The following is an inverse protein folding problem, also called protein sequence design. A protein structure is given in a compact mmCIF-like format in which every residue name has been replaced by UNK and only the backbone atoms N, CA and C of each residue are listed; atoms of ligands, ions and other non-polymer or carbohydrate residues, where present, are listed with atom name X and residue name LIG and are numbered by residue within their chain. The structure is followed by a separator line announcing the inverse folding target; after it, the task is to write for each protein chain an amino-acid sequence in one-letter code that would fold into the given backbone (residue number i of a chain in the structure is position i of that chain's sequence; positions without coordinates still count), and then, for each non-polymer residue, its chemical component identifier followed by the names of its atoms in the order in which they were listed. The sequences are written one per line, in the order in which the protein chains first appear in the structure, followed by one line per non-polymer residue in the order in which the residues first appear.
data_IF_068691249567
#
_entry.id   IF_068691249567
#
_cell.length_a   1.000
_cell.length_b   1.000
_cell.length_c   1.000
_cell.angle_alpha   90.00
_cell.angle_beta   90.00
_cell.angle_gamma   90.00
#
_symmetry.space_group_name_H-M   'P 1'
#
loop_
_entity.id
_entity.type
_entity.pdbx_description
1 polymer ?
#
# COMPACT_ATOMS: atom_id res chain seq x y z
N UNK A 1 -0.77 -14.95 2.91
CA UNK A 1 -1.14 -14.66 4.06
C UNK A 1 -2.29 -15.27 4.61
N UNK A 2 -2.07 -16.14 5.60
CA UNK A 2 -2.81 -17.22 6.08
C UNK A 2 -3.93 -16.83 7.50
N UNK A 3 -4.82 -17.22 7.48
CA UNK A 3 -5.94 -17.01 8.12
C UNK A 3 -5.37 -17.34 9.77
N UNK A 4 -5.10 -16.69 10.70
CA UNK A 4 -4.17 -16.94 11.89
C UNK A 4 -5.53 -17.10 12.92
N UNK A 5 -6.81 -17.11 13.02
CA UNK A 5 -7.91 -17.10 13.99
C UNK A 5 -8.84 -17.89 12.92
N UNK A 6 -9.61 -18.52 13.21
CA UNK A 6 -11.07 -19.16 12.60
C UNK A 6 -12.13 -19.71 13.86
N UNK A 7 -13.34 -20.00 13.75
CA UNK A 7 -14.58 -20.12 14.48
C UNK A 7 -14.51 -21.95 14.23
N UNK A 8 -14.65 -22.85 15.12
CA UNK A 8 -15.45 -24.01 15.26
C UNK A 8 -16.23 -24.56 16.39
N UNK A 9 -16.75 -25.39 16.58
CA UNK A 9 -17.47 -25.68 17.45
C UNK A 9 -16.97 -25.96 18.77
N UNK A 10 -17.76 -25.57 19.79
CA UNK A 10 -17.66 -25.23 21.55
C UNK A 10 -17.24 -26.64 21.82
N UNK A 11 -15.63 -26.97 22.21
CA UNK A 11 -15.19 -27.86 22.50
C UNK A 11 -14.39 -28.95 21.50
N UNK A 12 -14.24 -28.27 20.17
CA UNK A 12 -13.50 -28.93 19.30
C UNK A 12 -12.12 -27.74 19.05
N UNK A 13 -10.95 -29.03 18.60
CA UNK A 13 -9.93 -28.08 18.13
C UNK A 13 -9.75 -27.50 16.68
N UNK A 14 -9.76 -25.92 16.32
CA UNK A 14 -9.71 -25.98 15.24
C UNK A 14 -8.56 -26.11 14.53
N UNK A 15 -8.86 -26.59 13.37
CA UNK A 15 -7.34 -27.59 12.80
C UNK A 15 -7.73 -27.21 11.12
N UNK A 16 -6.39 -26.34 11.03
CA UNK A 16 -6.15 -26.03 9.45
C UNK A 16 -5.03 -26.19 9.37
N UNK A 17 -4.59 -26.41 7.45
CA UNK A 17 -3.69 -26.42 6.51
C UNK A 17 -3.30 -25.54 6.48
N UNK A 18 -1.86 -25.80 6.25
CA UNK A 18 -0.80 -24.16 6.22
C UNK A 18 -0.24 -24.80 4.93
N UNK A 19 0.12 -24.21 3.62
CA UNK A 19 1.46 -24.98 2.66
C UNK A 19 2.41 -24.77 3.46
N UNK A 20 3.31 -25.67 3.50
CA UNK A 20 4.48 -25.76 4.07
C UNK A 20 5.58 -25.27 2.62
N UNK A 21 6.20 -24.11 2.42
CA UNK A 21 7.04 -23.93 1.20
C UNK A 21 8.01 -22.85 1.80
N UNK A 22 8.86 -22.38 0.75
CA UNK A 22 9.74 -21.21 0.58
C UNK A 22 8.84 -20.08 1.03
N UNK A 23 8.96 -19.31 2.25
CA UNK A 23 8.67 -17.96 1.93
C UNK A 23 9.17 -16.53 1.36
N UNK A 24 7.97 -16.32 0.47
CA UNK A 24 8.68 -15.60 -0.47
C UNK A 24 8.18 -14.16 0.21
N UNK A 25 9.24 -13.05 0.19
CA UNK A 25 8.71 -11.53 0.75
C UNK A 25 8.13 -11.09 -0.73
N UNK A 26 7.01 -10.14 -0.75
CA UNK A 26 6.31 -10.26 -1.90
C UNK A 26 5.98 -8.33 -1.06
N UNK A 27 6.07 -7.13 -1.51
CA UNK A 27 6.11 -5.87 -1.32
C UNK A 27 5.32 -5.40 -2.57
N UNK A 28 4.25 -4.61 -2.02
CA UNK A 28 3.00 -4.10 -2.57
C UNK A 28 3.18 -2.13 -1.99
N UNK A 29 3.07 -1.62 -3.58
CA UNK A 29 3.58 -0.58 -2.87
C UNK A 29 2.88 0.82 -4.21
N UNK A 30 1.72 1.72 -3.51
CA UNK A 30 1.00 2.67 -4.23
C UNK A 30 0.95 4.13 -3.70
N UNK A 31 0.29 5.08 -4.72
CA UNK A 31 -0.07 6.19 -4.28
C UNK A 31 -1.48 6.21 -3.84
N UNK A 32 -1.91 7.03 -2.38
CA UNK A 32 -3.44 7.42 -2.43
C UNK A 32 -3.90 8.42 -2.88
N UNK A 33 -4.76 8.92 -3.62
CA UNK A 33 -5.76 10.03 -4.07
C UNK A 33 -6.81 9.93 -3.37
N UNK A 34 -7.42 11.43 -2.96
CA UNK A 34 -8.67 11.38 -2.51
C UNK A 34 -10.21 10.62 -3.49
N UNK A 35 -9.38 10.66 -4.39
CA UNK A 35 -10.82 9.43 -5.06
C UNK A 35 -10.30 8.23 -6.24
N UNK A 36 -9.06 7.82 -6.18
CA UNK A 36 -8.38 6.59 -6.31
C UNK A 36 -7.05 6.49 -5.68
N UNK A 37 -7.05 4.85 -5.61
CA UNK A 37 -5.52 4.42 -5.89
C UNK A 37 -4.86 4.35 -7.13
N UNK A 38 -3.44 4.92 -7.25
CA UNK A 38 -2.76 5.84 -7.84
C UNK A 38 -1.21 4.79 -8.28
N UNK A 39 -0.31 4.60 -9.25
CA UNK A 39 0.77 3.93 -9.28
C UNK A 39 0.53 2.32 -8.43
N UNK A 40 0.16 1.77 -8.79
CA UNK A 40 0.16 0.15 -8.06
C UNK A 40 1.23 -0.45 -8.42
N UNK A 41 2.26 -0.91 -7.94
CA UNK A 41 3.62 -1.47 -8.26
C UNK A 41 3.58 -2.79 -7.13
N UNK A 42 4.29 -3.94 -8.17
CA UNK A 42 4.09 -4.87 -7.12
C UNK A 42 5.56 -5.75 -7.10
N UNK A 43 6.55 -5.49 -6.16
CA UNK A 43 7.99 -6.37 -6.35
C UNK A 43 8.44 -7.63 -5.66
N UNK A 44 9.03 -8.54 -6.18
CA UNK A 44 9.65 -9.74 -5.50
C UNK A 44 10.67 -8.82 -4.74
N UNK A 45 10.66 -9.35 -3.29
CA UNK A 45 11.66 -8.99 -2.33
C UNK A 45 10.90 -7.74 -1.82
N UNK A 46 12.30 -7.48 -0.66
CA UNK A 46 12.09 -6.00 0.64
C UNK A 46 12.01 -4.45 -0.56
N UNK A 47 11.38 -3.84 -0.25
CA UNK A 47 11.47 -2.39 -0.45
C UNK A 47 13.44 -2.19 0.30
N UNK A 48 13.51 -1.62 -1.02
CA UNK A 48 15.22 -0.83 -0.70
C UNK A 48 15.19 0.60 -1.08
N UNK A 49 16.47 1.53 -0.86
CA UNK A 49 16.24 3.10 -1.47
C UNK A 49 16.15 2.67 -3.10
N UNK A 50 17.33 2.58 -3.76
CA UNK A 50 16.91 2.33 -5.16
C UNK A 50 15.62 1.82 -5.87
N UNK A 51 15.20 0.80 -5.55
CA UNK A 51 13.88 0.58 -5.77
C UNK A 51 12.61 1.33 -5.40
N UNK A 52 12.64 2.11 -4.34
CA UNK A 52 11.90 3.41 -3.89
C UNK A 52 12.20 4.42 -5.43
N UNK A 53 13.21 4.59 -5.68
CA UNK A 53 13.80 5.82 -6.48
C UNK A 53 13.38 5.24 -7.59
N UNK A 54 13.21 4.28 -8.07
CA UNK A 54 13.07 4.09 -9.42
C UNK A 54 11.07 3.64 -9.54
N UNK A 55 10.33 3.52 -8.35
CA UNK A 55 8.88 3.63 -8.22
C UNK A 55 8.38 5.12 -8.18
N UNK A 56 9.53 6.02 -7.71
CA UNK A 56 8.92 7.47 -7.77
C UNK A 56 9.26 7.86 -9.40
N UNK A 57 10.49 7.73 -9.57
CA UNK A 57 10.29 8.02 -11.09
C UNK A 57 9.95 7.85 -12.54
N UNK A 58 9.32 6.08 -12.53
CA UNK A 58 8.52 5.24 -13.43
C UNK A 58 6.94 5.31 -13.24
N UNK A 59 6.72 5.25 -12.02
CA UNK A 59 5.53 4.71 -11.26
C UNK A 59 4.83 5.96 -10.90
N UNK A 60 5.35 6.76 -10.11
CA UNK A 60 4.09 7.48 -9.10
C UNK A 60 4.50 8.67 -9.77
N UNK A 61 5.91 9.44 -10.66
CA UNK A 61 5.93 10.85 -10.95
C UNK A 61 5.31 10.87 -12.49
N UNK A 62 5.07 10.09 -13.24
CA UNK A 62 3.95 9.92 -14.07
C UNK A 62 2.45 10.47 -14.07
N UNK A 63 2.33 10.51 -12.57
CA UNK A 63 0.97 10.52 -12.37
C UNK A 63 0.48 11.62 -11.06
N UNK A 64 2.04 12.68 -10.88
CA UNK A 64 1.64 13.45 -10.28
C UNK A 64 1.43 14.91 -11.39
N UNK A 65 0.97 15.72 -10.62
CA UNK A 65 0.26 16.69 -11.39
C UNK A 65 1.05 18.01 -9.80
N UNK A 66 1.21 19.30 -11.27
CA UNK A 66 1.57 20.68 -10.17
C UNK A 66 0.40 20.65 -9.40
N UNK A 67 1.51 21.42 -8.13
CA UNK A 67 0.96 21.29 -7.00
C UNK A 67 0.19 20.42 -6.08
N UNK A 68 -0.02 19.22 -6.52
CA UNK A 68 0.34 18.05 -6.03
C UNK A 68 0.98 18.06 -4.81
N UNK A 69 0.55 17.59 -3.23
CA UNK A 69 1.90 17.56 -2.13
C UNK A 69 1.64 15.30 -2.08
N UNK A 70 3.05 15.67 -1.93
CA UNK A 70 3.13 14.42 -1.91
C UNK A 70 3.69 13.55 -0.17
N UNK A 71 2.65 13.69 0.25
CA UNK A 71 2.78 13.02 2.13
C UNK A 71 3.53 11.42 1.76
N UNK A 72 4.36 11.12 2.83
CA UNK A 72 5.42 10.00 2.50
C UNK A 72 5.63 9.46 3.98
N UNK A 73 5.59 8.81 4.45
CA UNK A 73 5.68 8.10 5.92
C UNK A 73 7.45 8.36 6.25
N UNK A 74 8.09 8.70 7.37
CA UNK A 74 9.29 8.96 7.72
C UNK A 74 10.67 8.40 8.30
N UNK A 75 10.09 6.62 7.03
CA UNK A 75 10.61 5.72 6.98
C UNK A 75 12.25 6.22 6.40
N UNK A 76 13.47 5.54 6.49
CA UNK A 76 14.57 6.21 6.13
C UNK A 76 14.84 5.81 4.39
N UNK A 77 14.13 4.42 4.01
CA UNK A 77 14.18 4.14 2.95
C UNK A 77 13.74 4.91 2.15
N UNK A 78 12.40 6.04 2.17
CA UNK A 78 12.27 7.07 1.48
C UNK A 78 12.70 8.26 1.31
N UNK A 79 14.08 8.41 2.15
CA UNK A 79 14.82 9.65 2.07
C UNK A 79 15.62 9.77 1.28
N UNK A 80 16.23 8.55 0.17
CA UNK A 80 16.90 8.43 -0.49
C UNK A 80 17.21 9.48 -1.16
N UNK A 81 18.38 9.71 -1.57
CA UNK A 81 18.97 10.95 -2.46
C UNK A 81 18.23 10.93 -4.11
N UNK A 82 17.84 11.86 -4.41
CA UNK A 82 16.44 11.99 -5.51
C UNK A 82 15.30 11.64 -5.77
N UNK A 83 15.07 11.18 -4.61
CA UNK A 83 13.63 10.87 -4.13
C UNK A 83 12.89 11.93 -4.35
N UNK A 84 13.06 13.36 -3.38
CA UNK A 84 12.32 15.07 -3.82
C UNK A 84 12.65 15.77 -4.49
N UNK A 85 13.78 15.15 -5.22
CA UNK A 85 14.21 16.15 -6.32
C UNK A 85 13.31 15.31 -7.66
N UNK A 86 13.02 14.54 -7.80
CA UNK A 86 12.04 14.01 -8.87
C UNK A 86 10.72 14.00 -8.22
N UNK A 87 10.08 14.11 -7.94
CA UNK A 87 9.23 14.78 -6.58
C UNK A 87 8.79 16.25 -7.07
N UNK A 88 9.42 16.75 -6.86
CA UNK A 88 9.57 18.65 -7.77
C UNK A 88 9.90 19.25 -9.00
N UNK A 89 10.74 17.92 -9.33
CA UNK A 89 10.54 18.21 -10.71
C UNK A 89 9.28 17.97 -11.83
N UNK A 90 8.46 17.17 -10.84
CA UNK A 90 7.18 17.26 -11.46
C UNK A 90 5.94 18.45 -11.16
N UNK A 91 6.89 19.50 -10.37
CA UNK A 91 6.26 20.40 -10.02
C UNK A 91 4.83 20.66 -8.73
N UNK A 92 5.70 18.96 -8.03
CA UNK A 92 4.34 18.63 -6.96
C UNK A 92 5.66 19.22 -5.37
N UNK A 93 4.83 18.73 -4.02
CA UNK A 93 5.73 18.97 -3.34
C UNK A 93 5.87 17.89 -2.53
N UNK A 94 7.20 17.44 -1.75
CA UNK A 94 7.42 16.57 -0.76
C UNK A 94 6.77 17.20 0.66
N UNK A 95 6.31 16.54 1.37
CA UNK A 95 5.96 16.17 2.49
C UNK A 95 6.61 14.91 3.51
N UNK A 96 7.11 15.03 4.51
CA UNK A 96 7.04 13.82 5.40
C UNK A 96 6.39 13.61 6.53
N UNK A 97 5.78 12.48 7.20
CA UNK A 97 4.46 12.37 7.70
C UNK A 97 5.90 12.40 9.18
N UNK A 98 5.02 12.59 10.37
CA UNK A 98 6.01 12.86 12.00
C UNK A 98 6.15 11.13 11.94
N UNK A 99 7.38 10.69 12.12
CA UNK A 99 7.82 9.63 12.60
C UNK A 99 6.61 9.15 13.91
N UNK A 100 6.57 7.46 13.57
CA UNK A 100 5.24 6.49 14.08
C UNK A 100 4.24 7.45 14.21
N UNK A 101 3.53 7.76 12.97
CA UNK A 101 2.27 8.32 12.94
C UNK A 101 1.71 7.97 11.73
N UNK A 102 1.24 6.69 12.09
CA UNK A 102 0.40 5.85 10.60
C UNK A 102 -0.88 6.37 11.01
N UNK A 103 -1.17 7.21 11.79
CA UNK A 103 -2.88 7.44 11.96
C UNK A 103 -3.28 9.06 10.89
N UNK A 104 -1.88 9.55 10.55
CA UNK A 104 -2.09 10.72 9.99
C UNK A 104 -1.48 10.11 7.77
N UNK A 105 -1.53 8.87 8.03
CA UNK A 105 -1.16 8.01 6.34
C UNK A 105 -2.84 7.79 6.36
N UNK A 106 -2.94 8.13 5.12
CA UNK A 106 -4.55 7.73 4.68
C UNK A 106 -4.11 6.32 4.07
N UNK A 107 -2.95 6.07 3.28
CA UNK A 107 -2.91 4.72 2.90
C UNK A 107 -2.93 3.23 3.43
N UNK A 108 -2.22 4.03 4.90
CA UNK A 108 -2.42 2.86 6.06
C UNK A 108 -3.53 1.85 6.22
N UNK A 109 -4.71 2.98 6.26
CA UNK A 109 -6.50 2.66 5.95
C UNK A 109 -6.71 1.10 4.64
N UNK A 110 -6.14 2.09 3.68
CA UNK A 110 -6.05 1.25 2.71
C UNK A 110 -5.08 -0.36 2.68
N UNK A 111 -4.46 -0.20 2.88
CA UNK A 111 -3.55 -1.61 3.14
C UNK A 111 -3.90 -2.07 4.20
N UNK A 112 -4.69 -1.91 5.38
CA UNK A 112 -5.54 -2.83 6.30
C UNK A 112 -6.35 -3.59 5.54
N UNK A 113 -7.47 -2.83 4.56
CA UNK A 113 -8.30 -3.42 4.12
C UNK A 113 -7.65 -4.03 2.63
N UNK A 114 -7.07 -4.12 2.61
CA UNK A 114 -5.97 -4.38 1.40
C UNK A 114 -5.34 -6.15 1.91
N UNK A 115 -5.10 -6.17 3.29
CA UNK A 115 -4.48 -7.37 4.17
C UNK A 115 -5.85 -8.00 4.35
N UNK A 116 -6.64 -7.38 4.83
CA UNK A 116 -8.34 -8.30 5.19
C UNK A 116 -9.02 -9.22 3.73
N UNK A 117 -8.43 -8.34 2.78
CA UNK A 117 -9.21 -8.53 1.71
C UNK A 117 -8.22 -10.32 1.17
N UNK A 118 -6.66 -9.98 1.06
CA UNK A 118 -6.24 -11.40 0.84
C UNK A 118 -6.38 -12.10 1.59
N UNK A 119 -6.65 -12.08 2.52
CA UNK A 119 -6.89 -13.38 3.86
C UNK A 119 -8.44 -14.41 3.34
N UNK A 120 -9.34 -13.12 2.54
CA UNK A 120 -10.16 -14.10 2.30
C UNK A 120 -9.72 -15.34 1.40
N UNK A 121 -9.15 -14.68 0.25
CA UNK A 121 -8.50 -15.48 -1.15
C UNK A 121 -7.56 -16.67 -1.32
N UNK A 122 -6.75 -16.52 0.18
CA UNK A 122 -5.78 -17.44 0.37
C UNK A 122 -5.06 -17.60 -0.34
N UNK A 123 -4.47 -16.91 -1.41
CA UNK A 123 -3.58 -17.55 -2.33
C UNK A 123 -2.21 -17.70 -2.40
N UNK A 124 -2.01 -18.43 -3.22
CA UNK A 124 -0.65 -19.52 -2.66
C UNK A 124 0.29 -19.30 -3.84
N UNK A 125 0.17 -18.89 -4.95
CA UNK A 125 0.69 -18.06 -6.03
C UNK A 125 1.31 -17.18 -6.36
N UNK A 126 2.42 -16.36 -6.60
CA UNK A 126 3.16 -15.52 -6.69
C UNK A 126 1.90 -13.96 -7.94
N UNK A 127 1.57 -15.36 -9.27
CA UNK A 127 0.60 -14.73 -10.25
C UNK A 127 -0.93 -14.11 -9.80
N UNK A 128 -1.28 -15.56 -8.92
CA UNK A 128 -2.46 -15.48 -8.37
C UNK A 128 -2.79 -14.31 -7.55
N UNK A 129 -1.57 -14.20 -6.86
CA UNK A 129 -1.71 -12.85 -5.76
C UNK A 129 -1.49 -11.60 -6.57
N UNK A 130 -0.73 -11.42 -7.73
CA UNK A 130 -0.40 -10.27 -8.57
C UNK A 130 -1.79 -9.39 -9.25
N UNK A 131 -2.81 -10.99 -9.49
CA UNK A 131 -4.49 -10.80 -10.03
C UNK A 131 -5.07 -9.89 -8.64
N UNK A 132 -5.18 -10.70 -7.69
CA UNK A 132 -5.70 -10.18 -6.67
C UNK A 132 -5.16 -9.06 -6.42
N UNK A 133 -4.45 -8.13 -6.41
CA UNK A 133 -3.50 -7.04 -6.31
C UNK A 133 -4.45 -5.32 -7.25
N UNK A 134 -4.48 -6.36 -8.17
CA UNK A 134 -5.26 -5.80 -9.65
C UNK A 134 -6.81 -5.57 -9.16
N UNK A 135 -7.16 -6.55 -8.75
CA UNK A 135 -8.62 -6.66 -8.83
C UNK A 135 -8.81 -5.82 -7.35
N UNK A 136 -8.32 -5.70 -6.46
CA UNK A 136 -8.24 -4.86 -4.91
C UNK A 136 -8.15 -3.33 -5.65
N UNK A 137 -7.62 -3.08 -6.54
CA UNK A 137 -7.20 -1.35 -6.58
C UNK A 137 -8.37 -1.08 -7.74
N UNK A 138 -9.33 -2.33 -8.77
CA UNK A 138 -10.18 -1.91 -8.92
C UNK A 138 -11.28 -1.26 -8.27
N UNK A 139 -11.14 -1.89 -6.75
CA UNK A 139 -12.54 -2.39 -5.70
C UNK A 139 -12.83 -1.01 -4.94
N UNK A 140 -11.80 -0.22 -4.95
CA UNK A 140 -11.82 0.95 -4.38
C UNK A 140 -12.73 2.10 -4.59
N UNK A 141 -13.63 2.42 -3.99
CA UNK A 141 -14.34 3.62 -4.70
C UNK A 141 -13.89 4.92 -4.25
N UNK A 142 -13.87 6.22 -4.93
CA UNK A 142 -13.69 7.28 -4.48
C UNK A 142 -14.17 7.44 -2.95
N UNK A 143 -15.63 7.50 -3.04
CA UNK A 143 -16.14 7.90 -1.64
C UNK A 143 -15.43 7.06 -0.38
N UNK A 144 -15.09 6.00 -0.41
CA UNK A 144 -13.58 4.74 0.51
C UNK A 144 -12.45 5.69 0.49
N UNK A 145 -12.03 6.17 -0.81
CA UNK A 145 -10.46 6.55 -0.76
C UNK A 145 -10.66 8.23 0.26
N UNK A 146 -12.12 9.01 -0.22
CA UNK A 146 -12.05 10.23 0.31
C UNK A 146 -12.19 10.21 2.35
N UNK A 147 -13.32 9.01 2.68
CA UNK A 147 -13.26 8.23 4.10
C UNK A 147 -11.82 8.32 4.33
N UNK A 148 -10.79 7.77 3.84
CA UNK A 148 -9.54 7.62 4.48
C UNK A 148 -8.59 8.84 4.59
N UNK A 149 -8.91 9.49 3.89
CA UNK A 149 -8.53 11.07 3.70
C UNK A 149 -9.29 11.88 5.15
N UNK A 150 -10.17 11.44 5.22
CA UNK A 150 -11.23 12.25 6.51
C UNK A 150 -10.82 11.72 8.09
N UNK A 151 -10.63 10.21 7.33
CA UNK A 151 -10.13 9.88 9.13
C UNK A 151 -8.54 9.95 9.28
N UNK A 152 -8.04 10.39 8.92
CA UNK A 152 -6.56 10.73 9.03
C UNK A 152 -6.50 11.90 9.11
N UNK A 153 -7.62 12.85 9.32
CA UNK A 153 -7.78 14.63 9.44
C UNK A 153 -7.48 15.35 8.51
N UNK A 154 -7.59 14.67 7.41
CA UNK A 154 -7.11 15.48 6.09
C UNK A 154 -8.94 15.99 5.74
N UNK A 155 -9.06 17.76 5.52
CA UNK A 155 -10.17 18.03 5.81
C UNK A 155 -10.32 17.76 3.89
N UNK A 156 -12.20 17.33 3.64
CA UNK A 156 -12.83 16.90 2.32
C UNK A 156 -12.10 18.99 1.61
N UNK A 157 -11.22 18.21 0.97
CA UNK A 157 -11.37 19.02 -0.49
C UNK A 157 -12.44 18.87 -1.49
#
# INVERSE_FOLDING_TARGET
MVRVRGCCPRGERLVSHVPLGEWKTITFIAGLRHNRMTAPMVIEGAMNGPAFLAYIEQCLGPTLRRGDIVAIDNCPVHKVAGVKEQIEARGATLEYLPAYSPDLNPIELSFSKFKAYLRKFSERTVPALWRRVGAFVRTLSRAECRNFFRHSGYVSI
#
